data_IF_753127205027
#
_entry.id   IF_753127205027
#
_cell.length_a   1.000
_cell.length_b   1.000
_cell.length_c   1.000
_cell.angle_alpha   90.00
_cell.angle_beta   90.00
_cell.angle_gamma   90.00
#
_symmetry.space_group_name_H-M   'P 1'
#
loop_
_entity.id
_entity.type
_entity.pdbx_description
1 polymer ?
#
# COMPACT_ATOMS: atom_id res chain seq x y z
N UNK A 1 -6.39 15.61 -15.71
CA UNK A 1 -5.86 15.08 -16.88
C UNK A 1 -7.02 13.05 -16.84
N UNK A 2 -6.87 12.96 -18.35
CA UNK A 2 -7.84 11.35 -17.59
C UNK A 2 -6.97 10.07 -17.75
N UNK A 3 -6.95 8.96 -17.05
CA UNK A 3 -6.67 8.05 -17.43
C UNK A 3 -8.12 7.12 -17.11
N UNK A 4 -7.54 6.23 -17.80
CA UNK A 4 -8.89 5.03 -18.13
C UNK A 4 -8.46 3.34 -17.66
N UNK A 5 -9.29 3.43 -16.65
CA UNK A 5 -8.97 2.21 -15.48
C UNK A 5 -10.39 1.00 -15.75
N UNK A 6 -9.60 0.11 -15.80
CA UNK A 6 -10.98 -0.95 -16.81
C UNK A 6 -12.18 -0.23 -17.26
N UNK A 7 -11.59 0.36 -18.26
CA UNK A 7 -12.64 0.98 -19.78
C UNK A 7 -13.25 1.93 -18.59
N UNK A 8 -12.86 2.37 -17.40
CA UNK A 8 -13.71 3.89 -16.93
C UNK A 8 -12.75 4.88 -17.03
N UNK A 9 -13.21 6.04 -17.71
CA UNK A 9 -12.73 7.42 -17.33
C UNK A 9 -11.98 7.94 -16.26
N UNK A 10 -11.27 8.24 -15.47
CA UNK A 10 -10.99 8.80 -13.94
C UNK A 10 -10.36 10.25 -14.25
N UNK A 11 -10.52 11.18 -13.56
CA UNK A 11 -9.41 12.40 -13.30
C UNK A 11 -8.40 12.10 -12.47
N UNK A 12 -7.34 12.67 -12.81
CA UNK A 12 -6.08 12.30 -12.49
C UNK A 12 -5.03 13.50 -12.68
N UNK A 13 -4.12 13.77 -11.65
CA UNK A 13 -3.24 14.78 -11.08
C UNK A 13 -1.34 14.55 -11.66
N UNK A 14 -0.52 15.45 -11.63
CA UNK A 14 0.58 15.03 -11.90
C UNK A 14 0.86 14.57 -10.42
N UNK A 15 1.60 13.52 -10.48
CA UNK A 15 2.26 13.49 -9.18
C UNK A 15 1.56 12.17 -8.06
N UNK A 16 0.06 12.17 -8.92
CA UNK A 16 -0.77 10.77 -8.19
C UNK A 16 -0.26 9.46 -8.38
N UNK A 17 -0.27 8.94 -7.28
CA UNK A 17 -0.11 7.27 -7.57
C UNK A 17 -1.39 6.34 -8.38
N UNK A 18 -1.23 5.71 -9.08
CA UNK A 18 -2.35 4.85 -10.14
C UNK A 18 -3.36 4.69 -9.06
N UNK A 19 -2.90 4.03 -7.62
CA UNK A 19 -3.70 3.12 -6.87
C UNK A 19 -4.58 4.74 -5.75
N UNK A 20 -4.52 5.72 -6.14
CA UNK A 20 -4.90 6.51 -5.51
C UNK A 20 -5.93 7.25 -6.61
N UNK A 21 -5.64 7.46 -7.43
CA UNK A 21 -6.24 8.18 -8.62
C UNK A 21 -7.75 6.59 -8.45
N UNK A 22 -7.48 5.43 -8.83
CA UNK A 22 -8.53 4.37 -8.95
C UNK A 22 -9.27 4.39 -6.85
N UNK A 23 -8.63 4.59 -6.21
CA UNK A 23 -9.48 4.65 -5.05
C UNK A 23 -10.48 5.35 -4.88
N UNK A 24 -9.68 6.75 -5.55
CA UNK A 24 -10.84 8.16 -5.35
C UNK A 24 -12.29 8.11 -6.72
N UNK A 25 -11.55 7.21 -7.65
CA UNK A 25 -12.87 6.76 -8.86
C UNK A 25 -13.21 5.47 -8.41
N UNK A 26 -13.13 4.85 -7.46
CA UNK A 26 -13.86 3.70 -7.21
C UNK A 26 -13.55 2.46 -7.96
N UNK A 27 -12.40 2.38 -8.84
CA UNK A 27 -11.64 1.62 -10.17
C UNK A 27 -11.24 0.39 -8.96
N UNK A 28 -11.80 -0.75 -9.72
CA UNK A 28 -11.69 -1.84 -9.13
C UNK A 28 -9.88 -2.03 -9.40
N UNK A 29 -8.72 -1.59 -8.23
CA UNK A 29 -7.59 -1.57 -8.13
C UNK A 29 -7.32 -2.89 -6.72
N UNK A 30 -7.15 -3.95 -6.54
CA UNK A 30 -6.64 -4.76 -5.08
C UNK A 30 -5.23 -3.56 -4.33
N UNK A 31 -5.55 -3.49 -2.86
CA UNK A 31 -5.15 -2.85 -2.20
C UNK A 31 -4.62 -3.19 -0.97
N UNK A 32 -4.19 -3.97 -0.62
CA UNK A 32 -4.06 -4.85 0.41
C UNK A 32 -3.06 -4.15 1.76
N UNK A 33 -1.68 -3.66 0.86
CA UNK A 33 -0.25 -3.56 2.17
C UNK A 33 -0.83 -2.19 1.73
N UNK A 34 -1.09 -1.30 1.49
CA UNK A 34 -1.31 0.72 1.60
C UNK A 34 -0.24 1.21 0.70
N UNK A 35 0.32 0.50 -0.04
CA UNK A 35 1.17 0.51 -1.31
C UNK A 35 2.89 0.70 -0.43
N UNK A 36 2.93 -0.32 0.56
CA UNK A 36 4.15 -0.70 1.06
C UNK A 36 5.02 -1.57 -0.06
N UNK A 37 4.49 -1.82 -0.65
CA UNK A 37 5.62 -2.76 -2.15
C UNK A 37 5.59 -4.31 -0.86
N UNK A 38 4.66 -4.78 -0.43
CA UNK A 38 4.73 -6.22 0.66
C UNK A 38 3.76 -7.01 0.15
N UNK A 39 2.56 -6.60 -0.96
CA UNK A 39 1.80 -7.67 -1.40
C UNK A 39 2.01 -7.32 -3.08
N UNK A 40 0.72 -8.11 -3.81
CA UNK A 40 1.01 -7.68 -5.18
C UNK A 40 -0.70 -7.65 -5.73
N UNK A 41 -1.34 -7.47 -5.08
CA UNK A 41 -2.69 -7.28 -5.02
C UNK A 41 -2.95 -6.22 -6.57
N UNK A 42 -1.82 -4.74 -6.10
CA UNK A 42 -2.54 -3.56 -7.27
C UNK A 42 -1.80 -3.94 -8.51
N UNK A 43 -1.21 -5.32 -8.75
CA UNK A 43 -0.87 -5.47 -10.41
C UNK A 43 -2.03 -5.35 -11.30
N UNK A 44 -1.18 -3.84 -12.69
CA UNK A 44 -1.97 -3.64 -13.44
C UNK A 44 -1.16 -3.84 -14.80
N UNK A 45 -1.48 -4.03 -15.82
CA UNK A 45 -1.00 -4.07 -17.07
C UNK A 45 -1.56 -2.73 -17.69
N UNK A 46 -0.20 -1.72 -18.07
CA UNK A 46 -0.31 -0.10 -18.57
C UNK A 46 -0.66 -0.86 -20.27
N UNK A 47 -1.80 -0.35 -20.68
CA UNK A 47 -2.32 -0.76 -22.14
C UNK A 47 -1.22 0.65 -23.27
N UNK A 48 -1.45 1.51 -22.69
CA UNK A 48 -1.07 2.92 -23.36
C UNK A 48 -0.48 3.58 -22.14
N UNK A 49 0.53 4.85 -22.38
CA UNK A 49 1.18 5.82 -21.64
C UNK A 49 1.96 5.50 -20.93
N UNK A 50 2.51 4.10 -21.01
CA UNK A 50 3.80 3.80 -19.81
C UNK A 50 5.02 5.10 -20.11
N UNK A 51 5.71 5.54 -20.78
CA UNK A 51 6.24 6.96 -20.54
C UNK A 51 5.87 8.22 -20.12
N UNK A 52 4.60 8.03 -19.79
CA UNK A 52 3.64 9.11 -18.47
C UNK A 52 4.28 8.85 -17.08
N UNK A 53 4.43 7.63 -16.97
CA UNK A 53 4.53 7.02 -15.62
C UNK A 53 6.04 7.31 -15.25
N UNK A 54 6.59 7.19 -13.86
CA UNK A 54 7.34 6.89 -13.67
C UNK A 54 7.89 5.63 -13.68
N UNK A 55 9.55 5.60 -13.65
CA UNK A 55 10.09 4.48 -13.80
C UNK A 55 10.05 3.48 -13.01
N UNK A 56 10.13 2.17 -12.99
CA UNK A 56 10.16 1.27 -11.76
C UNK A 56 11.13 1.29 -11.22
N UNK A 57 10.65 1.78 -9.48
CA UNK A 57 11.49 2.05 -8.85
C UNK A 57 12.37 0.05 -7.84
N UNK A 58 13.10 0.79 -7.31
CA UNK A 58 13.97 -0.47 -7.07
C UNK A 58 12.62 -1.46 -5.97
N UNK A 59 12.08 -0.92 -5.25
CA UNK A 59 11.01 -2.26 -4.95
C UNK A 59 10.10 -2.74 -5.57
N UNK A 60 9.88 -1.96 -6.58
CA UNK A 60 8.82 -2.22 -8.11
C UNK A 60 9.44 -3.51 -8.10
N UNK A 61 10.88 -3.11 -8.84
CA UNK A 61 11.55 -4.17 -9.13
C UNK A 61 11.98 -5.13 -8.64
N UNK A 62 11.74 -5.21 -7.27
CA UNK A 62 12.10 -6.46 -6.15
C UNK A 62 10.98 -7.38 -6.21
N UNK A 63 9.46 -6.81 -6.35
CA UNK A 63 7.94 -7.86 -6.47
C UNK A 63 7.83 -8.26 -7.75
N UNK A 64 8.69 -7.62 -8.98
CA UNK A 64 7.91 -7.99 -10.18
C UNK A 64 9.43 -8.54 -11.07
N UNK A 65 9.18 -9.55 -11.66
CA UNK A 65 10.01 -9.96 -12.46
C UNK A 65 10.20 -9.40 -14.18
N UNK A 66 11.04 -9.55 -14.45
CA UNK A 66 11.73 -8.41 -15.61
C UNK A 66 11.00 -8.86 -16.59
N UNK A 67 10.33 -10.07 -17.07
CA UNK A 67 9.21 -10.96 -17.99
C UNK A 67 8.03 -9.39 -17.56
N UNK A 68 7.13 -9.29 -16.24
CA UNK A 68 6.15 -9.05 -16.11
C UNK A 68 6.65 -7.28 -16.56
N UNK A 69 7.47 -7.05 -15.73
CA UNK A 69 7.98 -5.17 -16.46
C UNK A 69 7.61 -5.32 -17.99
N UNK A 70 8.44 -6.29 -19.04
CA UNK A 70 8.30 -5.98 -19.87
C UNK A 70 7.71 -5.88 -20.96
N UNK A 71 6.57 -6.86 -19.99
CA UNK A 71 4.72 -7.03 -20.44
C UNK A 71 4.11 -6.10 -20.33
N UNK A 72 4.40 -4.98 -19.56
CA UNK A 72 3.88 -3.37 -18.92
C UNK A 72 2.91 -3.51 -18.09
N UNK A 73 3.28 -5.13 -16.94
CA UNK A 73 2.85 -5.20 -15.87
C UNK A 73 3.86 -4.17 -14.59
N UNK A 74 2.56 -3.70 -13.92
CA UNK A 74 3.29 -2.28 -13.11
C UNK A 74 2.58 -2.65 -11.83
N UNK A 75 2.95 -2.10 -10.78
CA UNK A 75 2.53 -1.93 -9.11
C UNK A 75 1.53 -0.67 -9.20
N UNK A 76 0.38 -0.88 -9.10
CA UNK A 76 -0.24 0.50 -9.65
C UNK A 76 -0.35 1.63 -8.08
N UNK A 77 0.69 1.06 -6.88
CA UNK A 77 0.79 1.49 -6.13
C UNK A 77 1.86 2.41 -5.72
N UNK A 78 3.33 1.92 -7.06
CA UNK A 78 4.31 2.27 -6.91
C UNK A 78 4.43 3.30 -7.70
N UNK A 79 3.58 3.04 -9.26
CA UNK A 79 3.27 3.70 -10.29
C UNK A 79 2.91 5.42 -10.41
N UNK A 80 3.69 6.34 -10.33
CA UNK A 80 3.34 7.78 -10.41
C UNK A 80 3.35 8.59 -11.77
N UNK A 81 2.49 9.11 -11.69
CA UNK A 81 2.04 9.92 -13.16
C UNK A 81 3.01 11.03 -12.80
N UNK A 82 4.14 11.65 -13.92
CA UNK A 82 5.24 12.04 -14.06
C UNK A 82 4.74 13.09 -14.96
N UNK A 83 3.92 12.78 -16.60
CA UNK A 83 3.84 13.85 -17.36
C UNK A 83 2.50 13.64 -17.79
N UNK A 84 1.64 15.01 -18.27
CA UNK A 84 0.42 14.83 -18.52
C UNK A 84 0.25 14.12 -20.15
N UNK A 85 -0.98 13.46 -19.88
CA UNK A 85 -1.21 12.65 -21.26
C UNK A 85 -2.51 12.02 -20.77
N UNK A 86 -2.66 10.92 -22.03
CA UNK A 86 -3.55 9.69 -21.20
C UNK A 86 -3.09 8.36 -21.61
N UNK A 87 -3.33 7.46 -20.33
CA UNK A 87 -3.10 6.52 -19.78
C UNK A 87 -4.27 5.68 -19.57
N UNK A 88 -3.91 4.21 -20.58
CA UNK A 88 -4.80 3.34 -20.22
C UNK A 88 -4.10 2.53 -19.43
N UNK A 89 -5.29 1.54 -18.63
CA UNK A 89 -4.69 0.34 -17.59
C UNK A 89 -5.78 -0.58 -17.38
N UNK A 90 -5.53 -1.50 -17.34
CA UNK A 90 -6.35 -2.55 -16.70
C UNK A 90 -5.70 -3.29 -15.13
N UNK A 91 -6.41 -3.72 -14.73
CA UNK A 91 -6.34 -4.55 -13.50
C UNK A 91 -6.46 -5.90 -13.29
N UNK A 92 -5.43 -6.57 -12.61
CA UNK A 92 -5.25 -7.92 -12.98
C UNK A 92 -6.18 -8.78 -12.07
N UNK A 93 -7.65 -8.36 -11.57
CA UNK A 93 -8.62 -8.65 -10.88
C UNK A 93 -9.68 -8.88 -12.51
N UNK A 94 -9.60 -7.31 -12.84
CA UNK A 94 -10.66 -7.24 -14.46
C UNK A 94 -9.58 -8.19 -15.77
N UNK A 95 -8.48 -8.37 -15.29
CA UNK A 95 -8.13 -9.37 -17.03
C UNK A 95 -8.47 -10.77 -16.68
N UNK A 96 -8.69 -11.10 -15.97
CA UNK A 96 -8.91 -12.36 -15.00
C UNK A 96 -10.56 -12.88 -14.98
N UNK A 97 -11.20 -11.62 -14.52
CA UNK A 97 -12.64 -11.49 -14.67
C UNK A 97 -12.89 -11.46 -16.32
N UNK A 98 -12.42 -10.87 -17.09
CA UNK A 98 -12.88 -11.11 -18.59
C UNK A 98 -11.89 -12.38 -19.13
N UNK A 99 -10.96 -12.72 -19.07
CA UNK A 99 -10.66 -14.08 -19.43
C UNK A 99 -11.43 -15.58 -19.47
N UNK A 100 -12.15 -15.14 -17.46
CA UNK A 100 -13.10 -15.94 -17.13
C UNK A 100 -14.55 -16.49 -18.04
N UNK A 101 -14.58 -14.98 -18.48
CA UNK A 101 -15.92 -14.49 -19.32
C UNK A 101 -16.03 -14.78 -20.93
N UNK A 102 -14.50 -14.87 -21.41
CA UNK A 102 -14.50 -15.20 -22.72
C UNK A 102 -13.69 -15.98 -23.03
N UNK A 103 -12.91 -16.97 -22.31
CA UNK A 103 -12.46 -18.44 -22.57
C UNK A 103 -11.71 -18.92 -21.28
N UNK A 104 -12.43 -19.27 -20.51
CA UNK A 104 -12.57 -19.82 -18.93
C UNK A 104 -10.86 -20.81 -19.16
N UNK A 105 -10.93 -21.78 -20.04
CA UNK A 105 -9.58 -22.58 -19.98
C UNK A 105 -8.59 -22.24 -20.29
N UNK A 106 -7.91 -20.97 -20.18
CA UNK A 106 -6.83 -19.79 -20.10
C UNK A 106 -6.46 -19.18 -18.30
N UNK A 107 -7.24 -19.94 -17.59
CA UNK A 107 -7.61 -19.40 -16.27
C UNK A 107 -6.24 -20.12 -15.80
N UNK A 108 -6.20 -21.50 -15.82
CA UNK A 108 -4.85 -22.27 -15.48
C UNK A 108 -3.77 -21.68 -15.82
N UNK A 109 -3.50 -21.78 -17.03
CA UNK A 109 -2.16 -20.75 -17.62
C UNK A 109 -1.57 -19.85 -16.73
N UNK A 110 -3.10 -18.92 -17.02
CA UNK A 110 -2.70 -17.76 -16.38
C UNK A 110 -2.33 -17.84 -14.84
N UNK A 111 -3.31 -18.86 -14.01
CA UNK A 111 -2.28 -18.62 -12.99
C UNK A 111 -1.15 -19.42 -12.74
N UNK A 112 -0.38 -20.64 -13.50
CA UNK A 112 0.79 -21.21 -13.70
C UNK A 112 1.67 -20.04 -14.14
N UNK A 113 1.42 -19.13 -15.34
CA UNK A 113 2.15 -17.98 -15.67
C UNK A 113 2.57 -17.14 -14.17
N UNK A 114 1.86 -16.52 -13.65
CA UNK A 114 1.68 -15.51 -12.58
C UNK A 114 2.29 -16.19 -11.48
N UNK A 115 1.82 -17.29 -11.00
CA UNK A 115 2.85 -18.38 -9.79
C UNK A 115 4.06 -18.25 -10.40
N UNK A 116 4.83 -18.29 -11.74
CA UNK A 116 6.34 -18.69 -11.69
C UNK A 116 6.71 -17.30 -11.86
N UNK A 117 5.97 -16.32 -12.67
CA UNK A 117 6.80 -15.04 -12.54
C UNK A 117 6.92 -14.64 -10.56
N UNK A 118 6.28 -15.28 -10.06
CA UNK A 118 6.39 -14.92 -8.24
C UNK A 118 7.54 -15.26 -7.73
N UNK A 119 7.80 -16.84 -8.99
CA UNK A 119 8.64 -17.56 -7.99
C UNK A 119 9.96 -17.56 -8.41
N UNK A 120 10.14 -16.73 -9.76
CA UNK A 120 11.52 -15.99 -10.13
C UNK A 120 11.55 -14.66 -9.27
N UNK A 121 10.86 -13.96 -9.27
CA UNK A 121 10.85 -12.41 -8.18
C UNK A 121 11.06 -12.98 -6.73
N UNK A 122 10.63 -13.88 -6.58
CA UNK A 122 11.15 -14.34 -5.14
C UNK A 122 12.06 -13.81 -3.92
N UNK A 123 13.27 -14.66 -4.74
CA UNK A 123 14.66 -13.95 -4.42
C UNK A 123 14.96 -12.57 -3.40
N UNK A 124 14.69 -11.54 -5.02
CA UNK A 124 14.98 -10.40 -4.51
C UNK A 124 13.71 -9.74 -4.10
N UNK A 125 12.24 -10.02 -3.93
CA UNK A 125 11.30 -9.99 -3.12
C UNK A 125 11.87 -10.18 -1.51
N UNK A 126 12.03 -11.49 -1.02
CA UNK A 126 12.98 -11.88 0.84
C UNK A 126 13.95 -10.87 0.47
N UNK A 127 14.76 -10.73 -0.17
CA UNK A 127 15.99 -9.53 0.26
C UNK A 127 16.29 -8.45 0.28
N UNK A 128 14.85 -8.00 -0.25
CA UNK A 128 13.98 -6.42 -0.06
C UNK A 128 13.52 -6.46 1.45
N UNK A 129 12.43 -7.58 1.73
CA UNK A 129 11.67 -7.80 2.91
C UNK A 129 12.76 -8.10 4.17
N UNK A 130 13.36 -8.66 3.99
CA UNK A 130 14.78 -8.85 4.62
C UNK A 130 15.69 -7.10 5.77
N UNK A 131 15.90 -6.84 4.00
CA UNK A 131 16.21 -5.68 4.12
C UNK A 131 15.71 -4.70 4.94
N UNK A 132 14.71 -4.60 4.96
CA UNK A 132 13.88 -3.61 5.61
C UNK A 132 13.37 -3.99 7.05
N UNK A 133 13.51 -5.17 7.32
CA UNK A 133 13.56 -5.68 8.52
C UNK A 133 14.41 -5.58 9.64
N UNK A 134 15.55 -5.65 9.20
CA UNK A 134 17.04 -5.44 9.98
C UNK A 134 17.59 -4.01 9.77
N UNK A 135 16.88 -3.37 8.82
CA UNK A 135 17.46 -1.57 8.74
C UNK A 135 16.57 -1.00 9.72
N UNK A 136 15.41 -1.58 9.85
CA UNK A 136 13.72 -0.94 10.81
C UNK A 136 13.69 -1.80 12.41
N UNK A 137 14.99 -2.63 12.95
CA UNK A 137 14.65 -2.82 14.46
C UNK A 137 14.76 -4.08 14.43
N UNK A 138 15.85 -5.18 14.10
CA UNK A 138 15.98 -6.21 14.80
C UNK A 138 16.92 -5.96 15.56
N UNK A 139 16.52 -5.08 16.96
CA UNK A 139 17.49 -5.02 17.90
C UNK A 139 16.56 -5.87 19.11
N UNK A 140 17.31 -6.97 19.21
CA UNK A 140 16.73 -7.69 20.29
C UNK A 140 16.74 -7.68 21.61
N UNK A 141 17.52 -6.28 22.16
CA UNK A 141 16.83 -6.08 23.44
C UNK A 141 15.59 -4.88 23.28
N UNK A 142 15.43 -4.24 22.19
CA UNK A 142 14.67 -3.01 21.95
C UNK A 142 13.46 -3.86 22.10
N UNK A 143 13.30 -5.11 21.38
CA UNK A 143 12.33 -5.62 21.27
C UNK A 143 11.68 -6.45 22.99
N UNK A 144 12.83 -6.88 24.00
CA UNK A 144 12.82 -7.37 24.73
C UNK A 144 12.30 -6.41 25.96
N UNK A 145 12.92 -5.63 25.69
CA UNK A 145 11.73 -4.34 26.39
C UNK A 145 10.93 -4.01 26.35
N UNK A 146 10.18 -3.70 25.45
CA UNK A 146 8.98 -3.45 24.71
C UNK A 146 8.04 -4.46 25.29
N UNK A 147 8.57 -5.27 25.57
CA UNK A 147 7.93 -6.73 25.71
C UNK A 147 7.66 -6.62 27.21
N UNK A 148 8.75 -6.31 27.96
CA UNK A 148 8.78 -5.76 29.26
C UNK A 148 8.51 -5.05 29.98
N UNK A 149 8.12 -4.06 29.10
CA UNK A 149 7.42 -2.95 29.43
C UNK A 149 5.67 -2.61 29.23
N UNK A 150 5.08 -3.42 28.00
CA UNK A 150 3.76 -4.22 28.15
C UNK A 150 2.92 -5.36 28.98
N UNK A 151 4.29 -6.17 29.79
CA UNK A 151 4.11 -7.38 30.83
C UNK A 151 4.16 -6.05 32.31
N UNK A 152 4.60 -4.89 32.42
CA UNK A 152 4.57 -4.39 33.79
C UNK A 152 3.12 -3.53 33.51
N UNK A 153 2.93 -2.90 32.63
CA UNK A 153 1.28 -2.11 32.31
C UNK A 153 0.55 -2.87 32.43
N UNK A 154 0.85 -4.27 32.22
CA UNK A 154 -0.46 -5.22 31.83
C UNK A 154 -0.57 -5.72 33.29
N UNK A 155 0.38 -5.37 34.42
CA UNK A 155 0.78 -6.10 35.95
C UNK A 155 0.05 -5.14 36.40
N UNK A 156 0.39 -3.81 36.19
CA UNK A 156 0.01 -2.78 37.36
C UNK A 156 -1.29 -2.38 36.63
N UNK A 157 -1.98 -2.64 35.98
CA UNK A 157 -3.31 -2.74 35.29
C UNK A 157 -4.12 -3.49 36.09
N UNK A 158 -3.84 -4.91 36.28
CA UNK A 158 -4.29 -6.08 37.10
C UNK A 158 -4.01 -5.65 38.60
N UNK A 159 -2.91 -4.55 39.01
CA UNK A 159 -2.85 -4.19 40.62
C UNK A 159 -3.69 -3.70 40.79
N UNK A 160 -3.94 -2.27 39.71
CA UNK A 160 -5.06 -1.69 40.20
C UNK A 160 -6.91 -1.82 39.68
N UNK A 161 -6.73 -3.29 39.23
CA UNK A 161 -8.09 -4.20 39.49
C UNK A 161 -8.27 -4.89 40.53
N UNK A 162 -7.60 -5.21 41.32
CA UNK A 162 -7.44 -6.58 42.15
C UNK A 162 -7.04 -5.36 43.72
N UNK A 163 -6.63 -4.45 43.81
CA UNK A 163 -6.16 -3.84 45.03
C UNK A 163 -6.59 -2.37 44.82
N UNK A 164 -7.05 -1.85 43.69
CA UNK A 164 -7.78 0.07 44.12
C UNK A 164 -8.96 0.07 44.23
N UNK A 165 -9.78 -0.24 44.88
CA UNK A 165 -10.66 1.04 45.08
C UNK A 165 -10.05 2.53 46.46
N UNK A 166 -9.84 3.37 45.79
CA UNK A 166 -9.31 4.56 46.31
C UNK A 166 -8.64 5.38 46.28
N UNK A 167 -8.43 6.35 45.07
CA UNK A 167 -8.07 7.79 45.57
C UNK A 167 -8.00 8.33 44.08
N UNK A 168 -8.27 9.79 44.03
CA UNK A 168 -8.30 10.47 42.69
C UNK A 168 -7.82 10.53 41.62
N UNK A 169 -9.55 10.71 41.28
CA UNK A 169 -10.03 11.30 40.12
C UNK A 169 -9.66 12.84 40.02
N UNK A 170 -8.23 13.07 38.85
CA UNK A 170 -8.07 13.54 38.35
C UNK A 170 -7.05 13.83 36.83
N UNK A 171 -7.07 13.98 36.01
CA UNK A 171 -6.38 13.86 35.23
C UNK A 171 -5.99 12.97 34.04
N UNK A 172 -7.00 12.30 33.16
CA UNK A 172 -6.66 12.02 31.71
C UNK A 172 -7.61 11.79 30.47
N UNK A 173 -8.62 12.91 31.09
CA UNK A 173 -9.46 13.65 30.10
C UNK A 173 -8.70 14.84 29.67
N UNK A 174 -7.89 15.15 29.77
CA UNK A 174 -7.54 16.46 28.83
C UNK A 174 -6.63 15.95 27.88
N UNK A 175 -5.55 14.98 27.89
CA UNK A 175 -4.73 14.92 27.20
C UNK A 175 -5.22 14.24 25.59
N UNK A 176 -6.63 13.51 25.73
CA UNK A 176 -7.59 13.39 24.64
C UNK A 176 -7.98 14.23 23.62
N UNK A 177 -7.98 15.62 24.38
CA UNK A 177 -9.17 16.56 23.62
C UNK A 177 -7.83 17.60 23.14
N UNK A 178 -6.14 17.37 22.96
CA UNK A 178 -5.52 18.16 22.87
C UNK A 178 -4.72 17.69 21.61
N UNK A 179 -4.74 16.80 20.71
CA UNK A 179 -4.16 15.88 19.43
C UNK A 179 -5.46 16.06 18.74
N UNK A 180 -7.10 16.33 19.36
CA UNK A 180 -7.80 16.62 18.36
C UNK A 180 -8.12 18.31 18.13
N UNK A 181 -7.81 19.10 18.93
CA UNK A 181 -7.80 20.62 18.52
C UNK A 181 -6.34 21.03 17.62
N UNK A 182 -4.97 20.08 17.93
CA UNK A 182 -4.04 20.65 17.07
C UNK A 182 -3.89 20.28 15.47
N UNK A 183 -5.02 19.51 15.02
CA UNK A 183 -4.49 19.35 13.78
C UNK A 183 -6.18 20.18 12.91
N UNK A 184 -6.99 20.43 13.48
CA UNK A 184 -8.04 21.44 12.95
C UNK A 184 -7.84 23.57 12.78
N UNK A 185 -6.47 23.55 13.68
CA UNK A 185 -5.96 25.10 13.24
C UNK A 185 -5.01 25.17 12.41
N UNK A 186 -4.87 24.50 11.42
CA UNK A 186 -3.23 24.51 10.76
C UNK A 186 -4.07 24.82 9.39
N UNK A 187 -5.27 24.40 8.70
CA UNK A 187 -5.92 24.31 7.49
C UNK A 187 -6.31 25.57 7.44
N UNK A 188 -7.32 26.60 8.49
CA UNK A 188 -7.67 27.65 8.20
C UNK A 188 -7.39 29.14 7.52
N UNK A 189 -5.79 29.13 7.85
CA UNK A 189 -4.74 30.15 7.47
C UNK A 189 -3.83 30.82 6.40
N UNK A 190 -4.02 29.58 5.48
CA UNK A 190 -3.31 29.50 4.38
C UNK A 190 -4.31 30.14 2.83
N UNK A 191 -5.12 30.68 3.05
CA UNK A 191 -6.16 31.43 2.01
C UNK A 191 -6.37 32.94 2.46
N UNK A 192 -5.45 33.79 2.92
CA UNK A 192 -5.30 35.48 2.91
C UNK A 192 -4.02 36.35 3.00
N UNK A 193 -3.19 35.43 1.92
CA UNK A 193 -2.06 36.89 2.07
C UNK A 193 -1.99 36.98 0.50
#
# INVERSE_FOLDING_TARGET
MKIIINDREHEAEQGERLIDVARRGHAHIGYFCGGNAACQTCYVTVLEGAELLSAPGEPEKAMLSARLLEEGTRMACLATIEKPGTIRLLSAVEEVRRMAASDPLQLPAYSAKMGWEALVALPATIAMQIGRTIEGHFNPIAILQDMAGAVAGAIELAGHMLFGAGSDGKGCAEDCAREERGSRTKEDTRSAA
#
